data_IF_422045740966
#
_entry.id   IF_422045740966
#
_cell.length_a   1.000
_cell.length_b   1.000
_cell.length_c   1.000
_cell.angle_alpha   90.00
_cell.angle_beta   90.00
_cell.angle_gamma   90.00
#
_symmetry.space_group_name_H-M   'P 1'
#
loop_
_entity.id
_entity.type
_entity.pdbx_description
1 polymer ?
#
# COMPACT_ATOMS: atom_id res chain seq x y z
N UNK A 1 -1.90 -5.82 6.40
CA UNK A 1 -0.91 -6.05 5.44
C UNK A 1 -1.06 -7.04 4.16
N UNK A 2 -0.98 -6.50 3.09
CA UNK A 2 -0.99 -7.64 1.90
C UNK A 2 0.67 -6.87 0.90
N UNK A 3 0.77 -8.30 0.45
CA UNK A 3 1.85 -8.20 -0.43
C UNK A 3 0.96 -7.89 -1.82
N UNK A 4 1.96 -7.03 -2.68
CA UNK A 4 1.75 -6.68 -3.85
C UNK A 4 3.12 -7.53 -4.82
N UNK A 5 2.47 -7.64 -5.56
CA UNK A 5 3.78 -8.15 -6.82
C UNK A 5 3.81 -7.28 -7.71
N UNK A 6 5.58 -7.10 -7.80
CA UNK A 6 6.13 -6.30 -8.84
C UNK A 6 6.47 -6.76 -10.27
N UNK A 7 5.26 -5.75 -11.28
CA UNK A 7 4.74 -6.51 -12.40
C UNK A 7 6.27 -6.80 -13.43
N UNK A 8 7.33 -6.56 -13.42
CA UNK A 8 8.22 -6.62 -14.31
C UNK A 8 9.72 -7.95 -13.88
N UNK A 9 9.86 -7.95 -12.51
CA UNK A 9 10.46 -9.01 -11.71
C UNK A 9 9.99 -10.43 -10.92
N UNK A 10 8.26 -10.39 -10.81
CA UNK A 10 7.84 -11.44 -10.02
C UNK A 10 8.29 -11.43 -8.41
N UNK A 11 8.95 -10.27 -7.82
CA UNK A 11 9.25 -10.03 -6.82
C UNK A 11 8.12 -9.32 -5.74
N UNK A 12 7.66 -9.54 -4.35
CA UNK A 12 6.50 -9.03 -3.69
C UNK A 12 7.06 -8.33 -2.70
N UNK A 13 6.55 -7.66 -2.23
CA UNK A 13 6.86 -6.61 -1.17
C UNK A 13 5.17 -6.69 -0.22
N UNK A 14 5.41 -6.83 1.51
CA UNK A 14 4.16 -6.37 1.95
C UNK A 14 3.85 -4.98 2.27
N UNK A 15 2.94 -4.68 2.30
CA UNK A 15 2.89 -3.03 2.39
C UNK A 15 1.61 -2.12 2.91
N UNK A 16 1.23 -1.65 3.54
CA UNK A 16 0.11 -0.98 4.08
C UNK A 16 -1.05 -0.70 2.99
N UNK A 17 -2.07 -1.04 2.84
CA UNK A 17 -3.40 -0.80 2.43
C UNK A 17 -4.18 0.00 3.29
N UNK A 18 -5.36 1.45 2.50
CA UNK A 18 -6.09 1.78 3.04
C UNK A 18 -6.80 3.00 2.31
N UNK A 19 -7.38 1.84 1.39
CA UNK A 19 -8.16 2.77 0.15
C UNK A 19 -9.51 1.68 -0.77
N UNK A 20 -10.40 2.03 -0.67
CA UNK A 20 -11.55 1.43 -1.33
C UNK A 20 -11.65 2.09 -3.13
N UNK A 21 -10.76 1.90 -3.68
CA UNK A 21 -10.59 2.55 -5.32
C UNK A 21 -9.36 2.33 -5.83
N UNK A 22 -8.89 2.87 -6.84
CA UNK A 22 -8.38 2.61 -8.02
C UNK A 22 -7.72 3.51 -8.69
N UNK A 23 -6.07 3.87 -8.92
CA UNK A 23 -6.38 4.48 -10.12
C UNK A 23 -6.66 4.40 -11.19
N UNK A 24 -7.10 5.58 -12.13
CA UNK A 24 -7.44 5.17 -13.49
C UNK A 24 -6.11 5.18 -14.39
N UNK A 25 -6.08 4.89 -15.65
CA UNK A 25 -4.73 4.52 -16.37
C UNK A 25 -4.95 5.42 -17.22
N UNK A 26 -3.93 6.08 -18.27
CA UNK A 26 -4.08 7.01 -19.56
C UNK A 26 -3.48 5.94 -20.54
N UNK A 27 -3.03 6.25 -21.34
CA UNK A 27 -2.26 5.40 -22.64
C UNK A 27 -1.16 5.05 -22.68
N UNK A 28 -0.57 5.77 -22.41
CA UNK A 28 1.32 5.72 -21.73
C UNK A 28 1.16 4.85 -20.17
N UNK A 29 -0.02 4.67 -19.21
CA UNK A 29 0.67 4.40 -17.86
C UNK A 29 0.81 3.12 -17.89
N UNK A 30 2.03 2.26 -17.24
CA UNK A 30 2.52 1.48 -16.91
C UNK A 30 2.29 0.86 -15.18
N UNK A 31 1.52 -0.37 -14.92
CA UNK A 31 1.25 -0.75 -14.08
C UNK A 31 2.36 -1.37 -13.45
N UNK A 32 3.04 -0.89 -12.25
CA UNK A 32 4.07 -1.53 -11.94
C UNK A 32 4.19 -2.62 -10.73
N UNK A 33 3.13 -2.61 -9.74
CA UNK A 33 2.41 -3.44 -8.50
C UNK A 33 0.51 -3.60 -8.97
N UNK A 34 1.20 -5.31 -8.59
CA UNK A 34 -0.73 -5.53 -8.47
C UNK A 34 -0.60 -6.18 -6.78
N UNK A 35 -1.82 -6.65 -6.51
CA UNK A 35 -1.78 -7.59 -5.64
C UNK A 35 -3.26 -8.41 -5.80
N UNK A 36 -3.62 -8.58 -4.75
CA UNK A 36 -4.70 -10.04 -5.16
C UNK A 36 -6.21 -9.31 -5.08
N UNK A 37 -6.14 -7.97 -4.21
CA UNK A 37 -7.60 -6.92 -3.71
C UNK A 37 -7.35 -5.71 -4.44
N UNK A 38 -6.08 -5.56 -5.46
CA UNK A 38 -6.28 -4.19 -6.26
C UNK A 38 -5.25 -4.46 -7.39
N UNK A 39 -5.65 -4.62 -8.94
CA UNK A 39 -4.57 -4.94 -9.70
C UNK A 39 -4.13 -3.56 -10.09
N UNK A 40 -4.32 -2.42 -10.07
CA UNK A 40 -3.34 -1.10 -9.59
C UNK A 40 -3.05 -0.81 -8.69
N UNK A 41 -1.78 -0.86 -8.02
CA UNK A 41 -1.36 -0.89 -6.52
C UNK A 41 0.12 0.29 -6.72
N UNK A 42 0.49 0.33 -8.30
CA UNK A 42 1.45 0.73 -8.30
C UNK A 42 1.47 1.44 -9.79
N UNK A 43 1.84 2.57 -10.16
CA UNK A 43 1.51 2.99 -11.60
C UNK A 43 2.35 4.08 -12.14
N UNK A 44 3.34 3.77 -13.19
CA UNK A 44 4.06 5.13 -13.77
C UNK A 44 3.45 5.68 -14.80
N UNK A 45 3.18 6.91 -14.53
CA UNK A 45 2.57 7.79 -16.09
C UNK A 45 3.82 8.67 -16.76
N UNK A 46 4.55 8.44 -16.12
CA UNK A 46 5.78 9.30 -16.76
C UNK A 46 6.83 8.93 -16.17
N UNK A 47 8.37 9.51 -16.42
CA UNK A 47 9.04 9.01 -15.81
C UNK A 47 9.78 10.00 -14.28
N UNK A 48 8.82 10.53 -14.28
CA UNK A 48 8.19 11.64 -12.77
C UNK A 48 7.52 11.67 -12.14
N UNK A 49 6.19 10.84 -12.50
CA UNK A 49 4.63 10.78 -12.26
C UNK A 49 4.34 9.58 -11.94
N UNK A 50 4.03 8.90 -10.66
CA UNK A 50 3.88 7.85 -10.04
C UNK A 50 2.31 8.12 -9.26
N UNK A 51 1.67 7.01 -8.98
CA UNK A 51 0.28 6.94 -8.22
C UNK A 51 0.73 5.56 -7.26
N UNK A 52 1.05 5.60 -6.11
CA UNK A 52 0.87 4.46 -5.23
C UNK A 52 -0.75 4.49 -4.50
N UNK A 53 -1.39 3.24 -4.40
CA UNK A 53 -2.73 3.34 -3.78
C UNK A 53 -1.90 2.22 -2.43
N UNK A 54 -1.00 1.97 -2.89
CA UNK A 54 -0.06 0.96 -1.52
C UNK A 54 0.54 1.80 -0.74
N UNK A 55 0.38 1.54 0.44
CA UNK A 55 0.90 2.71 1.24
C UNK A 55 2.70 2.13 2.08
N UNK A 56 3.47 2.66 1.29
CA UNK A 56 4.76 2.18 2.12
C UNK A 56 5.51 3.31 3.04
N UNK A 57 4.60 4.05 3.33
CA UNK A 57 5.14 5.19 4.50
C UNK A 57 4.53 5.30 5.29
N UNK A 58 3.93 4.17 5.82
CA UNK A 58 3.31 3.73 7.07
C UNK A 58 4.19 3.51 7.99
N UNK A 59 3.90 3.73 9.38
CA UNK A 59 4.83 3.18 10.52
C UNK A 59 3.66 3.32 11.78
N UNK A 60 4.37 2.87 13.03
CA UNK A 60 3.53 3.01 14.14
C UNK A 60 2.59 3.84 14.65
N UNK A 61 3.04 5.30 14.40
CA UNK A 61 2.69 6.36 14.88
C UNK A 61 1.78 6.63 13.78
N UNK A 62 1.48 6.54 12.69
CA UNK A 62 0.45 7.26 11.63
C UNK A 62 -0.50 5.97 11.38
N UNK A 63 -0.32 4.58 11.60
CA UNK A 63 -1.45 3.80 11.62
C UNK A 63 -2.06 3.78 13.16
N UNK A 64 -1.56 4.47 14.26
CA UNK A 64 -2.40 4.53 15.38
C UNK A 64 -3.25 5.97 15.16
N UNK A 65 -2.81 6.52 14.43
CA UNK A 65 -3.67 8.04 14.35
C UNK A 65 -5.05 7.75 12.86
N UNK A 66 -4.71 7.17 12.07
CA UNK A 66 -5.34 5.91 11.24
C UNK A 66 -6.92 5.47 11.97
N UNK A 67 -6.25 4.23 12.62
CA UNK A 67 -7.19 3.84 13.79
C UNK A 67 -7.98 4.37 14.47
N UNK A 68 -7.40 5.37 15.09
CA UNK A 68 -8.11 6.47 15.46
C UNK A 68 -9.04 7.16 15.38
N UNK A 69 -8.93 7.94 13.76
CA UNK A 69 -9.60 8.27 13.01
C UNK A 69 -10.75 7.77 12.50
N UNK A 70 -10.39 6.71 12.04
CA UNK A 70 -11.83 5.95 11.19
C UNK A 70 -12.26 5.01 12.68
N UNK A 71 -12.22 4.79 13.83
CA UNK A 71 -12.72 3.69 14.67
C UNK A 71 -12.52 3.17 14.77
N UNK A 72 -11.73 2.32 16.26
CA UNK A 72 -11.25 0.88 16.07
C UNK A 72 -12.18 -0.24 16.15
N UNK A 73 -13.44 0.34 16.57
CA UNK A 73 -14.85 -0.80 16.45
C UNK A 73 -15.08 -1.04 15.40
N UNK A 74 -14.81 0.15 14.52
CA UNK A 74 -15.56 0.09 12.68
C UNK A 74 -14.83 -1.02 11.94
N UNK A 75 -13.51 -0.62 12.28
CA UNK A 75 -12.14 -1.33 11.70
C UNK A 75 -12.09 -2.69 12.05
N UNK A 76 -12.60 -2.98 13.55
CA UNK A 76 -12.74 -4.53 13.70
C UNK A 76 -14.34 -5.42 12.97
N UNK A 77 -15.07 -4.67 12.96
CA UNK A 77 -16.26 -5.10 12.17
C UNK A 77 -15.93 -5.52 10.67
N UNK A 78 -15.30 -4.58 10.28
CA UNK A 78 -15.06 -4.53 8.65
C UNK A 78 -13.96 -6.03 8.39
N UNK A 79 -12.94 -6.03 9.29
CA UNK A 79 -12.26 -7.05 9.04
C UNK A 79 -12.78 -8.47 9.47
N UNK A 80 -13.95 -8.57 10.14
CA UNK A 80 -14.74 -9.82 9.93
C UNK A 80 -15.99 -10.02 8.93
N UNK A 81 -15.72 -9.25 8.26
CA UNK A 81 -16.94 -8.86 6.74
C UNK A 81 -16.05 -8.90 5.42
N UNK A 82 -15.19 -8.37 5.74
CA UNK A 82 -14.68 -7.68 4.16
C UNK A 82 -13.53 -9.00 4.08
N UNK A 83 -12.92 -9.23 3.00
CA UNK A 83 -11.63 -10.70 2.64
C UNK A 83 -10.07 -9.53 2.74
N UNK A 84 -10.28 -8.64 2.81
CA UNK A 84 -8.97 -7.91 2.52
C UNK A 84 -8.80 -6.67 3.38
N UNK A 85 -9.48 -6.96 4.49
CA UNK A 85 -9.54 -5.88 5.31
C UNK A 85 -8.77 -6.37 7.15
N UNK A 86 -7.99 -6.24 7.59
CA UNK A 86 -7.10 -6.57 8.71
C UNK A 86 -7.96 -5.93 9.67
N UNK A 87 -7.72 -6.58 11.32
CA UNK A 87 -8.30 -6.17 12.34
C UNK A 87 -7.31 -4.88 13.25
N UNK A 88 -7.51 -4.12 14.00
CA UNK A 88 -6.46 -2.88 14.38
C UNK A 88 -5.17 -3.89 14.92
N UNK A 89 -5.46 -4.88 15.55
CA UNK A 89 -4.12 -5.47 16.31
C UNK A 89 -3.41 -6.10 15.44
N UNK A 90 -3.74 -6.70 14.38
CA UNK A 90 -2.53 -6.94 13.09
C UNK A 90 -1.87 -6.09 12.87
N UNK A 91 -2.84 -4.65 12.44
CA UNK A 91 -1.82 -3.46 11.65
C UNK A 91 -1.18 -3.22 12.86
N UNK A 92 -1.76 -2.62 13.91
CA UNK A 92 -0.70 -2.21 14.75
C UNK A 92 0.98 -3.18 15.19
N UNK A 93 0.57 -4.55 15.28
CA UNK A 93 1.55 -5.72 15.31
C UNK A 93 2.37 -5.63 13.87
N UNK A 94 2.09 -5.33 13.35
CA UNK A 94 3.26 -5.09 11.58
C UNK A 94 4.79 -4.72 11.73
N UNK A 95 5.74 -4.99 11.04
CA UNK A 95 7.38 -4.01 11.31
C UNK A 95 7.04 -3.59 9.68
N UNK A 96 6.90 -2.29 9.73
CA UNK A 96 7.03 -1.81 8.86
C UNK A 96 8.50 -1.37 8.43
N UNK A 97 9.37 -1.56 9.44
CA UNK A 97 10.65 -0.99 8.85
C UNK A 97 10.98 -1.55 6.82
N UNK A 98 10.95 -2.36 6.82
CA UNK A 98 11.27 -3.39 5.21
C UNK A 98 10.22 -2.21 4.22
N UNK A 99 9.07 -1.97 4.28
CA UNK A 99 8.46 -1.34 3.29
C UNK A 99 8.56 0.43 3.24
N UNK A 100 8.94 0.70 4.30
CA UNK A 100 9.68 2.06 4.54
C UNK A 100 10.98 2.28 3.80
N UNK A 101 11.93 1.02 3.82
CA UNK A 101 12.91 1.43 3.63
C UNK A 101 13.14 1.96 2.57
N UNK A 102 12.02 0.55 1.55
CA UNK A 102 11.59 0.54 -0.08
C UNK A 102 11.51 1.13 -0.96
N UNK A 103 10.51 2.19 0.13
CA UNK A 103 9.92 3.84 -0.27
C UNK A 103 11.12 5.33 0.04
N UNK A 104 12.18 4.80 0.75
CA UNK A 104 13.59 5.45 0.64
C UNK A 104 14.00 5.33 -0.39
N UNK A 105 15.15 4.11 -0.78
CA UNK A 105 15.56 3.76 -2.07
C UNK A 105 14.44 3.95 -3.16
N UNK A 106 13.37 4.05 -3.58
CA UNK A 106 12.88 4.00 -4.50
C UNK A 106 12.75 5.88 -4.57
N UNK A 107 12.59 6.61 -3.80
CA UNK A 107 12.77 8.07 -3.57
C UNK A 107 14.13 8.60 -4.56
N UNK A 108 15.03 8.20 -3.23
CA UNK A 108 16.54 8.07 -3.80
C UNK A 108 16.74 7.90 -5.19
N UNK A 109 16.04 6.80 -5.64
CA UNK A 109 16.49 6.60 -7.08
C UNK A 109 15.76 7.83 -8.44
N UNK A 110 15.14 8.24 -7.73
CA UNK A 110 14.25 9.34 -8.68
C UNK A 110 14.76 10.89 -8.82
N UNK A 111 16.15 10.74 -8.09
CA UNK A 111 16.99 12.25 -7.52
C UNK A 111 18.44 11.86 -8.57
N UNK A 112 18.77 10.55 -9.40
CA UNK A 112 19.63 10.60 -9.39
C UNK A 112 19.55 10.63 -11.45
#
# INVERSE_FOLDING_TARGET
MSCITLCEFGATLETGHWHGDMPGLTEDAVVLATSQGCPRQIIRFSPKHYAFQAHLEFDPEAVNLLIAADGEAVLEDQSQKLTFVQNPEAIRAYDYREMTAKLYAFLDSLTK
#
